data_IF_547903222298
#
_entry.id   IF_547903222298
#
_cell.length_a   1.000
_cell.length_b   1.000
_cell.length_c   1.000
_cell.angle_alpha   90.00
_cell.angle_beta   90.00
_cell.angle_gamma   90.00
#
_symmetry.space_group_name_H-M   'P 1'
#
loop_
_entity.id
_entity.type
_entity.pdbx_description
1 polymer ?
#
# COMPACT_ATOMS: atom_id res chain seq x y z
N UNK A 1 -0.82 26.09 -9.82
CA UNK A 1 0.40 27.43 -10.54
C UNK A 1 -0.22 27.63 -12.10
N UNK A 2 -0.29 26.58 -12.44
CA UNK A 2 -0.48 27.15 -14.33
C UNK A 2 -1.99 27.44 -14.65
N UNK A 3 -2.87 27.21 -13.85
CA UNK A 3 -4.28 27.20 -14.00
C UNK A 3 -4.40 29.39 -14.15
N UNK A 4 -3.51 29.87 -13.28
CA UNK A 4 -3.54 31.11 -12.96
C UNK A 4 -2.83 31.59 -14.38
N UNK A 5 -1.90 30.75 -14.83
CA UNK A 5 -0.98 31.39 -16.15
C UNK A 5 -1.96 31.66 -17.43
N UNK A 6 -2.23 30.60 -17.01
CA UNK A 6 -3.17 30.45 -18.72
C UNK A 6 -4.63 31.04 -18.37
N UNK A 7 -5.04 31.22 -17.35
CA UNK A 7 -6.10 32.56 -17.37
C UNK A 7 -5.70 34.28 -17.44
N UNK A 8 -4.46 34.08 -17.15
CA UNK A 8 -3.77 35.79 -16.91
C UNK A 8 -3.58 35.99 -18.37
N UNK A 9 -2.74 34.73 -19.21
CA UNK A 9 -2.46 34.67 -20.48
C UNK A 9 -3.64 35.26 -21.25
N UNK A 10 -4.61 34.46 -21.33
CA UNK A 10 -5.69 34.14 -21.85
C UNK A 10 -6.49 36.20 -22.00
N UNK A 11 -6.14 36.74 -20.53
CA UNK A 11 -7.04 37.78 -19.93
C UNK A 11 -6.12 38.98 -21.16
N UNK A 12 -4.73 38.98 -20.96
CA UNK A 12 -3.66 39.76 -21.82
C UNK A 12 -4.03 39.64 -23.27
N UNK A 13 -4.08 38.79 -23.93
CA UNK A 13 -4.82 38.36 -24.84
C UNK A 13 -5.96 39.09 -25.89
N UNK A 14 -7.09 39.12 -24.71
CA UNK A 14 -8.25 39.87 -24.95
C UNK A 14 -8.19 41.18 -24.82
N UNK A 15 -7.15 41.72 -23.49
CA UNK A 15 -7.07 42.94 -23.21
C UNK A 15 -6.31 44.20 -24.53
N UNK A 16 -5.24 42.94 -24.82
CA UNK A 16 -4.15 43.74 -26.28
C UNK A 16 -4.71 43.43 -27.40
N UNK A 17 -6.01 42.56 -27.27
CA UNK A 17 -6.86 42.39 -29.07
C UNK A 17 -8.06 43.62 -28.63
N UNK A 18 -8.39 44.08 -27.65
CA UNK A 18 -9.28 45.54 -27.51
C UNK A 18 -9.12 46.59 -27.88
N UNK A 19 -7.27 46.57 -27.14
CA UNK A 19 -6.57 47.73 -27.27
C UNK A 19 -6.32 48.06 -29.14
N UNK A 20 -5.68 47.04 -29.51
CA UNK A 20 -5.80 46.56 -30.83
C UNK A 20 -6.51 47.30 -31.55
N UNK A 21 -7.96 46.62 -31.35
CA UNK A 21 -8.62 46.84 -32.58
C UNK A 21 -9.18 48.74 -32.32
N UNK A 22 -9.23 48.94 -31.16
CA UNK A 22 -9.58 50.60 -30.76
C UNK A 22 -8.31 51.56 -31.35
N UNK A 23 -7.22 51.14 -31.47
CA UNK A 23 -6.47 52.18 -31.58
C UNK A 23 -6.12 51.85 -33.36
N UNK A 24 -6.79 50.71 -34.00
CA UNK A 24 -6.58 50.82 -35.25
C UNK A 24 -7.52 51.37 -35.76
N UNK A 25 -8.52 51.80 -35.18
CA UNK A 25 -9.64 52.95 -35.87
C UNK A 25 -9.46 53.94 -36.18
N UNK A 26 -8.56 54.66 -35.79
CA UNK A 26 -7.67 55.36 -36.38
C UNK A 26 -6.52 55.65 -37.82
N UNK A 27 -6.77 53.90 -38.42
CA UNK A 27 -5.87 53.42 -39.32
C UNK A 27 -7.24 53.62 -40.66
N UNK A 28 -6.70 52.79 -41.76
CA UNK A 28 -7.75 52.53 -42.62
C UNK A 28 -8.52 51.36 -42.28
N UNK A 29 -10.00 51.53 -42.95
CA UNK A 29 -10.93 50.28 -42.78
C UNK A 29 -10.12 49.17 -43.07
N UNK A 30 -9.19 48.88 -44.25
CA UNK A 30 -8.53 47.56 -44.13
C UNK A 30 -7.76 47.28 -43.50
N UNK A 31 -7.08 47.89 -42.39
CA UNK A 31 -6.45 47.58 -41.72
C UNK A 31 -6.64 47.49 -40.03
N UNK A 32 -8.26 48.34 -39.75
CA UNK A 32 -8.55 47.74 -39.04
C UNK A 32 -9.69 46.56 -39.33
N UNK A 33 -9.84 45.98 -39.94
CA UNK A 33 -10.81 44.99 -40.63
C UNK A 33 -9.53 43.59 -40.16
N UNK A 34 -8.35 43.70 -40.44
CA UNK A 34 -7.10 43.12 -39.91
C UNK A 34 -7.00 42.98 -38.65
N UNK A 35 -6.65 43.91 -38.11
CA UNK A 35 -6.93 43.85 -36.94
C UNK A 35 -8.01 43.40 -35.71
N UNK A 36 -9.15 43.74 -36.52
CA UNK A 36 -10.42 42.75 -35.44
C UNK A 36 -10.22 41.46 -35.86
N UNK A 37 -10.40 40.67 -37.31
CA UNK A 37 -10.38 39.20 -37.56
C UNK A 37 -9.28 38.45 -37.93
N UNK A 38 -7.76 39.06 -38.04
CA UNK A 38 -6.78 38.31 -37.80
C UNK A 38 -5.88 39.00 -36.61
N UNK A 39 -6.01 39.81 -35.67
CA UNK A 39 -5.32 40.14 -34.46
C UNK A 39 -4.02 39.60 -34.30
N UNK A 40 -4.05 37.98 -34.50
CA UNK A 40 -2.19 37.60 -34.03
C UNK A 40 -1.53 37.62 -35.22
N UNK A 41 -2.09 37.82 -36.70
CA UNK A 41 -1.28 38.01 -37.73
C UNK A 41 -0.66 39.70 -37.86
N UNK A 42 -1.43 40.62 -36.85
CA UNK A 42 -1.02 42.25 -36.94
C UNK A 42 0.55 41.76 -36.17
N UNK A 43 0.91 40.75 -35.42
CA UNK A 43 2.62 40.84 -35.51
C UNK A 43 3.83 40.44 -36.26
N UNK A 44 3.34 39.80 -37.25
CA UNK A 44 4.18 39.45 -38.69
C UNK A 44 4.13 41.04 -39.24
N UNK A 45 3.05 41.74 -39.36
CA UNK A 45 3.41 42.81 -40.58
C UNK A 45 3.72 44.10 -39.51
N UNK A 46 5.04 43.52 -39.63
CA UNK A 46 6.05 44.69 -39.43
C UNK A 46 5.75 46.46 -40.17
N UNK A 47 6.02 47.29 -39.58
CA UNK A 47 6.23 48.63 -40.28
C UNK A 47 4.33 49.46 -41.02
N UNK A 48 3.23 48.54 -40.65
CA UNK A 48 2.17 49.11 -41.04
C UNK A 48 1.65 49.79 -40.35
N UNK A 49 2.16 50.38 -39.24
CA UNK A 49 1.51 51.35 -38.32
C UNK A 49 0.52 51.29 -37.35
N UNK A 50 0.61 49.80 -36.95
CA UNK A 50 -0.13 49.50 -35.64
C UNK A 50 0.86 49.43 -34.41
N UNK A 51 -0.20 50.26 -33.54
CA UNK A 51 0.51 50.03 -32.34
C UNK A 51 1.29 49.33 -31.81
N UNK A 52 2.97 49.49 -31.40
CA UNK A 52 3.52 48.12 -30.64
C UNK A 52 2.83 47.79 -29.17
N UNK A 53 2.82 48.58 -28.11
CA UNK A 53 2.24 48.37 -26.95
C UNK A 53 1.12 47.08 -27.46
N UNK A 54 -0.25 47.02 -27.54
CA UNK A 54 -1.03 46.22 -27.81
C UNK A 54 -0.37 45.29 -28.25
N UNK A 55 0.78 45.13 -29.40
CA UNK A 55 1.14 43.97 -30.29
C UNK A 55 1.76 42.78 -28.89
N UNK A 56 2.59 43.81 -28.27
CA UNK A 56 3.64 43.12 -27.22
C UNK A 56 2.40 42.61 -26.18
N UNK A 57 1.54 43.22 -25.69
CA UNK A 57 0.13 42.10 -24.59
C UNK A 57 -0.68 41.14 -25.15
N UNK A 58 -0.52 41.31 -26.51
CA UNK A 58 -0.95 40.21 -27.40
C UNK A 58 0.06 38.45 -27.37
N UNK A 59 1.65 39.26 -27.78
CA UNK A 59 2.50 38.68 -27.92
C UNK A 59 2.60 37.49 -26.16
N UNK A 60 2.70 38.35 -25.11
CA UNK A 60 2.93 37.37 -23.92
C UNK A 60 1.63 37.10 -23.50
N UNK A 61 0.28 37.22 -24.35
CA UNK A 61 -0.31 36.99 -23.60
C UNK A 61 -0.36 35.43 -24.49
N UNK A 62 -0.71 35.45 -25.85
CA UNK A 62 -0.04 33.91 -26.65
C UNK A 62 1.25 33.33 -25.78
N UNK A 63 2.13 33.40 -25.42
CA UNK A 63 3.48 32.95 -25.17
C UNK A 63 2.90 32.46 -23.88
N UNK A 64 2.52 32.90 -22.94
CA UNK A 64 1.32 32.29 -21.56
C UNK A 64 0.90 31.13 -21.85
N UNK A 65 0.13 31.84 -22.76
CA UNK A 65 -1.29 30.72 -23.16
C UNK A 65 -0.37 29.13 -23.40
N UNK A 66 0.85 29.20 -24.52
CA UNK A 66 1.46 28.19 -24.61
C UNK A 66 2.36 27.36 -23.95
N UNK A 67 3.35 28.43 -22.90
CA UNK A 67 3.93 27.86 -21.97
C UNK A 67 2.66 27.10 -20.75
N UNK A 68 1.41 27.98 -20.61
CA UNK A 68 0.76 27.07 -19.33
C UNK A 68 -0.45 26.01 -20.33
N UNK A 69 -0.22 25.83 -21.53
CA UNK A 69 -0.78 24.29 -21.96
C UNK A 69 0.18 23.65 -22.24
N UNK A 70 1.50 23.44 -22.33
CA UNK A 70 2.70 23.03 -22.73
C UNK A 70 2.86 22.50 -21.10
N UNK A 71 3.17 22.92 -19.82
CA UNK A 71 3.02 22.37 -18.67
C UNK A 71 2.04 21.47 -18.19
N UNK A 72 0.54 21.85 -18.87
CA UNK A 72 -0.48 21.31 -18.19
C UNK A 72 -0.52 19.95 -18.84
N UNK A 73 -0.19 19.77 -19.81
CA UNK A 73 0.39 18.68 -20.89
C UNK A 73 1.44 17.96 -20.46
N UNK A 74 2.23 18.66 -20.18
CA UNK A 74 3.46 17.56 -19.60
C UNK A 74 2.87 16.75 -18.03
N UNK A 75 2.13 17.41 -16.84
CA UNK A 75 2.24 17.24 -15.56
C UNK A 75 0.51 16.51 -15.47
N UNK A 76 -0.28 16.89 -16.33
CA UNK A 76 -1.89 16.08 -16.44
C UNK A 76 -2.42 16.31 -17.68
N UNK A 77 -1.85 15.06 -18.73
CA UNK A 77 -3.02 15.01 -20.16
C UNK A 77 -4.12 14.91 -20.34
N UNK A 78 -4.43 14.18 -19.09
CA UNK A 78 -5.88 13.70 -19.03
C UNK A 78 -6.97 14.81 -18.65
N UNK A 79 -6.45 16.45 -18.01
CA UNK A 79 -6.87 17.26 -17.87
C UNK A 79 -7.57 17.88 -19.33
N UNK A 80 -6.44 17.65 -20.17
CA UNK A 80 -6.51 18.35 -21.31
C UNK A 80 -7.03 18.07 -22.56
N UNK A 81 -7.69 16.58 -22.74
CA UNK A 81 -8.70 15.82 -23.09
C UNK A 81 -10.27 16.14 -22.68
N UNK A 82 -10.32 16.76 -20.75
CA UNK A 82 -11.64 16.80 -20.80
C UNK A 82 -11.93 18.53 -20.96
N UNK A 83 -10.77 19.58 -21.13
CA UNK A 83 -11.05 20.82 -21.59
C UNK A 83 -11.43 20.91 -23.07
N UNK A 84 -10.92 19.95 -23.93
CA UNK A 84 -10.66 20.00 -24.97
C UNK A 84 -12.29 19.08 -25.28
N UNK A 85 -12.83 18.45 -24.68
CA UNK A 85 -13.91 17.39 -24.93
C UNK A 85 -15.18 18.40 -24.21
N UNK A 86 -15.08 19.70 -23.51
CA UNK A 86 -15.78 20.46 -23.46
C UNK A 86 -16.75 20.25 -22.01
N UNK A 87 -16.25 19.39 -21.25
CA UNK A 87 -16.23 18.90 -19.88
C UNK A 87 -15.63 19.75 -18.70
N UNK A 88 -15.94 20.78 -18.98
CA UNK A 88 -15.11 21.65 -18.23
C UNK A 88 -15.53 21.80 -16.86
N UNK A 89 -16.29 21.06 -16.21
CA UNK A 89 -16.68 21.23 -14.45
C UNK A 89 -17.43 19.53 -14.20
N UNK A 90 -16.63 18.44 -15.26
CA UNK A 90 -17.18 16.69 -14.53
C UNK A 90 -16.09 16.91 -14.01
N UNK A 91 -16.51 16.56 -12.36
CA UNK A 91 -15.78 15.59 -11.63
C UNK A 91 -16.16 14.14 -12.00
N UNK A 92 -14.94 13.71 -12.33
CA UNK A 92 -15.10 12.73 -13.51
C UNK A 92 -16.49 11.97 -12.84
N UNK A 93 -17.33 11.37 -13.81
CA UNK A 93 -18.08 10.58 -13.71
C UNK A 93 -17.16 8.95 -13.81
N UNK A 94 -16.94 8.40 -12.53
CA UNK A 94 -16.61 7.56 -12.51
C UNK A 94 -18.61 6.76 -12.25
N UNK A 95 -18.94 6.35 -13.39
CA UNK A 95 -19.77 5.59 -13.27
C UNK A 95 -19.17 4.78 -12.14
N UNK A 96 -19.46 4.58 -10.59
CA UNK A 96 -18.89 4.35 -9.73
C UNK A 96 -20.21 3.03 -9.66
N UNK A 97 -20.05 1.66 -9.74
CA UNK A 97 -20.99 0.82 -9.41
C UNK A 97 -20.99 0.67 -8.14
N UNK A 98 -21.18 1.82 -7.07
CA UNK A 98 -21.26 2.20 -6.06
C UNK A 98 -22.78 2.71 -5.53
N UNK A 99 -23.56 1.71 -4.67
CA UNK A 99 -24.74 2.14 -4.66
C UNK A 99 -25.09 1.98 -3.27
N UNK A 100 -26.31 2.58 -2.77
CA UNK A 100 -26.60 2.56 -1.41
C UNK A 100 -27.94 3.24 -1.11
N UNK A 101 -28.13 3.59 0.22
CA UNK A 101 -28.88 4.17 1.09
C UNK A 101 -28.32 5.03 2.17
N UNK A 102 -28.71 5.77 2.28
CA UNK A 102 -28.21 6.37 4.15
C UNK A 102 -30.44 7.27 4.53
N UNK A 103 -30.01 6.61 5.45
CA UNK A 103 -31.61 7.21 6.25
C UNK A 103 -32.52 6.79 5.11
N UNK A 104 -32.53 5.58 4.70
CA UNK A 104 -33.40 5.11 3.73
C UNK A 104 -33.76 5.95 2.25
N UNK A 105 -33.25 6.76 2.16
CA UNK A 105 -33.27 7.23 1.01
C UNK A 105 -31.73 7.08 -0.11
N UNK A 106 -32.24 6.80 -1.06
CA UNK A 106 -30.99 6.52 -1.91
C UNK A 106 -29.65 7.33 -2.21
N UNK A 107 -28.80 6.26 -2.21
CA UNK A 107 -27.46 6.87 -1.69
C UNK A 107 -26.06 6.81 -3.11
N UNK A 108 -26.19 7.52 -4.32
CA UNK A 108 -24.96 6.83 -5.25
C UNK A 108 -23.95 8.51 -5.13
N UNK A 109 -22.61 7.77 -4.69
CA UNK A 109 -21.47 8.77 -4.42
C UNK A 109 -20.63 9.45 -5.77
N UNK A 110 -20.97 10.45 -5.64
CA UNK A 110 -19.91 11.19 -7.18
C UNK A 110 -18.94 11.25 -6.61
N UNK A 111 -18.04 11.48 -5.62
CA UNK A 111 -17.28 11.66 -5.09
C UNK A 111 -16.58 11.19 -4.07
N UNK A 112 -15.34 10.72 -4.61
CA UNK A 112 -14.67 9.53 -3.04
C UNK A 112 -13.33 10.20 -2.34
N UNK A 113 -13.22 10.82 -1.39
CA UNK A 113 -12.11 11.66 -1.21
C UNK A 113 -11.77 11.34 0.43
N UNK A 114 -10.16 11.01 0.57
CA UNK A 114 -9.55 11.02 1.88
C UNK A 114 -8.95 12.13 2.75
N UNK A 115 -9.77 12.58 3.90
CA UNK A 115 -9.12 13.47 4.00
C UNK A 115 -8.55 13.75 5.75
N UNK A 116 -7.60 13.60 5.60
CA UNK A 116 -6.82 13.87 6.64
C UNK A 116 -6.81 12.41 7.54
N UNK A 117 -7.49 11.97 8.25
CA UNK A 117 -7.94 10.72 8.94
C UNK A 117 -9.15 9.64 8.41
N UNK A 118 -10.31 11.08 7.41
CA UNK A 118 -11.60 10.47 6.99
C UNK A 118 -11.71 9.83 5.68
N UNK A 119 -12.55 8.63 5.52
CA UNK A 119 -12.90 8.61 4.02
C UNK A 119 -14.50 8.72 3.68
N UNK A 120 -14.43 9.88 3.21
CA UNK A 120 -15.86 10.64 2.69
C UNK A 120 -16.17 10.37 1.07
N UNK A 121 -17.61 9.99 1.47
CA UNK A 121 -18.58 9.73 0.35
C UNK A 121 -19.51 10.84 0.08
N UNK A 122 -18.99 11.59 -1.28
CA UNK A 122 -20.35 12.81 -1.19
C UNK A 122 -21.12 12.30 -2.66
N UNK A 123 -22.44 12.77 -2.06
CA UNK A 123 -23.47 13.10 -3.60
C UNK A 123 -23.74 14.40 -3.51
N UNK A 124 -23.57 14.82 -4.67
CA UNK A 124 -24.30 16.04 -5.17
C UNK A 124 -22.81 17.09 -5.36
N UNK A 125 -23.23 18.26 -5.74
CA UNK A 125 -22.40 19.54 -6.28
C UNK A 125 -21.78 19.82 -4.78
N UNK A 126 -20.51 20.32 -4.57
CA UNK A 126 -19.63 20.51 -3.88
C UNK A 126 -19.90 21.67 -2.79
N UNK A 127 -20.64 22.96 -3.78
CA UNK A 127 -21.84 23.99 -3.17
C UNK A 127 -23.18 23.77 -2.45
N UNK A 128 -23.38 22.89 -3.02
CA UNK A 128 -24.29 21.83 -2.21
C UNK A 128 -24.63 20.36 -2.17
N UNK A 129 -23.87 19.76 -1.42
CA UNK A 129 -23.65 18.65 -0.82
C UNK A 129 -25.20 17.85 -0.38
N UNK A 130 -25.54 16.91 -0.88
CA UNK A 130 -27.31 16.09 -0.83
C UNK A 130 -27.21 15.21 0.58
N UNK A 131 -26.23 14.69 0.40
CA UNK A 131 -25.72 13.29 1.15
C UNK A 131 -23.96 13.14 1.26
N UNK A 132 -24.08 12.94 2.82
CA UNK A 132 -22.37 12.54 3.28
C UNK A 132 -22.25 11.29 4.26
N UNK A 133 -21.72 10.24 4.17
CA UNK A 133 -21.22 9.68 4.65
C UNK A 133 -19.34 9.83 5.00
N UNK A 134 -19.05 9.56 5.63
CA UNK A 134 -17.64 9.73 6.41
C UNK A 134 -17.44 8.71 7.35
N UNK A 135 -16.49 7.98 7.42
CA UNK A 135 -16.05 7.09 8.00
C UNK A 135 -14.48 7.57 8.65
N UNK A 136 -14.22 7.67 9.88
CA UNK A 136 -13.46 8.54 10.40
C UNK A 136 -12.52 7.32 11.15
N UNK A 137 -10.96 7.50 10.94
CA UNK A 137 -10.54 6.96 11.46
C UNK A 137 -9.30 6.96 12.38
N UNK A 138 -9.83 8.20 12.48
CA UNK A 138 -8.57 8.81 13.80
C UNK A 138 -8.71 8.03 15.47
N UNK A 139 -9.77 7.41 15.79
CA UNK A 139 -9.82 6.17 17.01
C UNK A 139 -9.50 4.52 16.31
N UNK A 140 -9.38 4.72 15.19
CA UNK A 140 -8.97 2.94 14.54
C UNK A 140 -7.95 3.06 13.76
N UNK A 141 -6.74 4.02 13.62
CA UNK A 141 -5.93 3.65 13.09
C UNK A 141 -5.27 2.41 12.83
N UNK A 142 -5.12 1.99 13.75
CA UNK A 142 -4.25 0.26 13.42
C UNK A 142 -5.22 -0.76 12.63
N UNK A 143 -6.27 -0.55 12.00
CA UNK A 143 -6.72 -1.15 10.97
C UNK A 143 -6.60 -0.96 9.78
N UNK A 144 -5.92 0.86 9.51
CA UNK A 144 -4.94 0.71 8.71
C UNK A 144 -4.20 -0.31 7.63
N UNK A 145 -3.37 -0.44 8.72
CA UNK A 145 -2.44 -1.50 8.89
C UNK A 145 -2.42 -2.91 7.91
N UNK A 146 -3.95 -2.94 8.46
CA UNK A 146 -4.17 -4.33 7.72
C UNK A 146 -4.16 -4.25 5.85
N UNK A 147 -4.05 -4.97 5.27
CA UNK A 147 -4.73 -5.52 3.74
C UNK A 147 -6.21 -4.85 3.52
N UNK A 148 -7.16 -5.89 4.39
CA UNK A 148 -8.00 -5.28 4.59
C UNK A 148 -8.63 -4.94 5.82
N UNK A 149 -9.29 -3.84 5.80
CA UNK A 149 -9.94 -3.15 6.96
C UNK A 149 -11.80 -4.24 7.38
N UNK A 150 -11.48 -4.62 8.42
CA UNK A 150 -13.06 -5.82 8.47
C UNK A 150 -13.72 -5.67 10.25
N UNK A 151 -14.87 -4.87 10.17
CA UNK A 151 -15.84 -4.82 11.34
C UNK A 151 -16.96 -5.98 11.10
N UNK A 152 -17.50 -6.53 12.20
CA UNK A 152 -18.71 -7.24 12.00
C UNK A 152 -19.48 -7.02 13.44
N UNK A 153 -20.70 -6.92 13.26
CA UNK A 153 -21.18 -6.82 14.67
C UNK A 153 -20.76 -7.55 15.85
N UNK A 154 -20.14 -7.13 16.84
CA UNK A 154 -19.87 -7.63 18.29
C UNK A 154 -18.31 -7.96 18.13
N UNK A 155 -17.76 -7.69 17.48
CA UNK A 155 -15.97 -7.40 17.31
C UNK A 155 -15.59 -6.44 18.33
N UNK A 156 -14.81 -7.05 19.25
CA UNK A 156 -13.80 -6.64 20.00
C UNK A 156 -13.15 -5.99 19.29
N UNK A 157 -12.51 -4.35 19.82
CA UNK A 157 -11.31 -3.41 19.61
C UNK A 157 -11.83 -2.22 19.27
N UNK A 158 -11.15 -1.92 18.69
CA UNK A 158 -11.07 -0.71 17.62
C UNK A 158 -11.96 -0.24 16.69
N UNK A 159 -12.93 0.98 16.46
CA UNK A 159 -14.06 0.70 16.08
C UNK A 159 -14.02 2.31 15.10
N UNK A 160 -14.48 2.58 13.78
CA UNK A 160 -13.75 3.16 13.11
C UNK A 160 -15.38 4.25 13.07
N UNK A 161 -15.79 5.34 13.36
CA UNK A 161 -16.69 6.26 13.40
C UNK A 161 -17.31 6.66 12.52
N UNK A 162 -18.52 6.33 11.79
CA UNK A 162 -19.25 6.52 10.64
C UNK A 162 -20.37 7.89 11.16
N UNK A 163 -20.42 9.07 10.39
CA UNK A 163 -21.24 10.35 10.46
C UNK A 163 -22.01 10.40 9.03
N UNK A 164 -23.27 10.05 9.23
CA UNK A 164 -24.17 10.30 8.07
C UNK A 164 -25.00 11.84 7.91
N UNK A 165 -24.73 11.98 6.90
CA UNK A 165 -25.44 13.42 7.47
C UNK A 165 -26.37 13.43 5.61
N UNK A 166 -27.30 13.88 5.41
CA UNK A 166 -28.19 13.62 4.81
C UNK A 166 -29.50 15.40 4.96
N UNK A 167 -29.65 15.73 3.48
CA UNK A 167 -30.33 17.08 3.79
C UNK A 167 -31.93 16.56 3.12
N UNK A 168 -32.69 16.43 3.73
CA UNK A 168 -34.34 16.36 3.68
C UNK A 168 -34.98 17.76 2.74
N UNK A 169 -34.75 18.86 2.37
CA UNK A 169 -35.04 19.80 1.87
C UNK A 169 -34.10 21.29 1.97
N UNK A 170 -34.62 21.92 0.82
CA UNK A 170 -33.60 23.07 0.56
C UNK A 170 -33.71 24.22 1.64
N UNK A 171 -34.55 23.98 2.79
CA UNK A 171 -34.41 24.92 3.72
C UNK A 171 -35.05 24.00 5.04
N UNK A 172 -34.19 22.39 5.12
CA UNK A 172 -34.26 21.58 6.53
C UNK A 172 -33.09 21.98 6.93
N UNK A 173 -32.64 22.01 8.29
CA UNK A 173 -31.34 21.90 8.87
C UNK A 173 -30.99 20.48 8.03
N UNK A 174 -29.90 19.79 7.79
CA UNK A 174 -29.41 18.83 7.50
C UNK A 174 -29.66 17.87 8.67
N UNK A 175 -30.15 16.61 8.84
CA UNK A 175 -29.86 15.49 9.33
C UNK A 175 -28.66 15.03 9.69
N UNK A 176 -28.38 14.53 11.17
CA UNK A 176 -26.87 13.92 11.60
C UNK A 176 -27.11 13.66 12.27
N UNK A 177 -26.00 11.95 11.67
CA UNK A 177 -26.31 10.73 13.10
C UNK A 177 -25.06 10.11 13.04
N UNK A 178 -24.14 10.30 14.16
CA UNK A 178 -23.08 9.56 14.31
C UNK A 178 -23.51 7.70 14.98
N UNK A 179 -22.80 6.93 13.85
CA UNK A 179 -22.63 5.35 14.49
C UNK A 179 -21.33 5.08 15.26
N UNK A 180 -20.96 4.47 16.15
CA UNK A 180 -19.66 3.90 16.83
C UNK A 180 -19.48 2.79 16.80
N UNK A 181 -20.40 2.03 16.40
CA UNK A 181 -19.81 0.39 16.65
C UNK A 181 -21.08 -0.17 16.01
N UNK A 182 -21.38 -1.63 15.74
CA UNK A 182 -22.63 -2.43 15.83
C UNK A 182 -23.32 -1.86 14.12
N UNK A 183 -21.94 -2.48 12.92
CA UNK A 183 -22.07 -2.26 12.11
C UNK A 183 -20.89 -3.25 11.30
N UNK A 184 -21.30 -3.40 9.84
CA UNK A 184 -20.37 -4.50 9.04
C UNK A 184 -19.51 -3.79 8.10
N UNK A 185 -18.56 -3.75 7.84
CA UNK A 185 -17.91 -2.99 7.40
C UNK A 185 -16.30 -3.80 6.55
N UNK A 186 -16.38 -3.68 5.72
CA UNK A 186 -15.45 -4.60 4.86
C UNK A 186 -14.63 -3.32 3.38
N UNK A 187 -13.37 -3.28 4.17
CA UNK A 187 -13.14 -1.90 2.76
C UNK A 187 -11.43 -2.75 2.37
N UNK A 188 -11.26 -2.78 1.52
CA UNK A 188 -10.18 -3.66 0.60
C UNK A 188 -9.52 -2.12 -0.50
N UNK A 189 -8.34 -1.87 -0.23
CA UNK A 189 -7.41 -1.08 -1.15
C UNK A 189 -6.73 -1.97 -2.03
N UNK A 190 -6.81 -1.68 -3.27
CA UNK A 190 -5.70 -2.04 -4.04
C UNK A 190 -4.30 -1.25 -3.88
N UNK A 191 -3.25 -1.83 -4.61
CA UNK A 191 -1.77 -1.14 -5.09
C UNK A 191 -2.24 0.05 -5.72
N UNK A 192 -1.54 1.30 -5.08
CA UNK A 192 -2.05 2.47 -6.05
C UNK A 192 -1.26 2.61 -7.51
N UNK A 193 -1.71 2.35 -8.01
CA UNK A 193 -1.62 2.67 -9.89
C UNK A 193 -2.04 4.15 -10.41
N UNK A 194 -0.51 4.66 -10.70
CA UNK A 194 -0.58 5.69 -11.47
C UNK A 194 -0.89 6.77 -10.70
N UNK A 195 -1.35 6.82 -9.44
CA UNK A 195 -1.48 7.98 -8.31
C UNK A 195 -2.36 8.26 -7.81
N UNK A 196 -3.52 6.69 -8.17
CA UNK A 196 -4.54 6.79 -7.65
C UNK A 196 -4.82 5.00 -7.16
N UNK A 197 -5.95 4.83 -6.39
CA UNK A 197 -5.96 3.83 -5.66
C UNK A 197 -7.71 2.85 -5.72
N UNK A 198 -7.62 2.14 -6.18
CA UNK A 198 -8.85 1.40 -6.40
C UNK A 198 -8.97 0.49 -5.35
N UNK A 199 -10.40 0.24 -5.19
CA UNK A 199 -10.81 -0.70 -3.88
C UNK A 199 -12.32 -1.50 -3.79
N UNK A 200 -12.93 -1.75 -3.25
CA UNK A 200 -14.07 -2.27 -3.05
C UNK A 200 -14.50 -1.71 -1.33
N UNK A 201 -16.17 -1.22 -1.04
CA UNK A 201 -16.48 -1.46 0.05
C UNK A 201 -17.93 -1.97 0.19
N UNK A 202 -17.61 -2.94 1.29
CA UNK A 202 -19.10 -3.15 1.64
C UNK A 202 -19.25 -2.68 3.03
N UNK A 203 -20.48 -1.81 2.96
CA UNK A 203 -21.01 -1.06 4.50
C UNK A 203 -22.42 -1.51 5.16
N UNK A 204 -22.86 -2.23 5.87
CA UNK A 204 -24.24 -2.31 6.56
C UNK A 204 -24.05 -1.53 7.68
N UNK A 205 -25.37 -0.96 8.05
CA UNK A 205 -25.73 -0.71 9.44
C UNK A 205 -26.89 -0.94 9.66
N UNK A 206 -27.37 -0.97 11.15
CA UNK A 206 -28.70 -2.03 11.97
C UNK A 206 -30.19 -1.20 10.87
N UNK A 207 -31.21 -2.17 10.95
CA UNK A 207 -32.24 -1.86 9.70
C UNK A 207 -32.57 -0.58 10.57
N UNK A 208 -32.64 0.26 11.47
CA UNK A 208 -32.68 1.54 12.03
C UNK A 208 -32.67 2.55 11.72
N UNK A 209 -31.14 1.76 11.08
CA UNK A 209 -30.88 3.22 10.08
C UNK A 209 -31.61 3.43 8.50
N UNK A 210 -31.20 2.01 8.00
CA UNK A 210 -31.80 1.26 6.80
C UNK A 210 -30.68 2.59 5.69
N UNK A 211 -28.96 2.33 6.51
CA UNK A 211 -27.93 2.63 5.22
C UNK A 211 -27.15 1.30 5.04
N UNK A 212 -26.75 1.62 4.19
CA UNK A 212 -26.05 0.70 3.18
C UNK A 212 -25.51 1.18 2.12
N UNK A 213 -24.17 0.92 2.01
CA UNK A 213 -23.11 0.95 1.17
C UNK A 213 -22.57 -0.04 0.33
N UNK A 214 -22.91 -0.23 -1.32
CA UNK A 214 -21.35 -1.62 -1.39
C UNK A 214 -20.91 -0.99 -3.39
N UNK A 215 -19.93 -1.19 -3.71
CA UNK A 215 -19.53 -1.34 -4.83
C UNK A 215 -17.56 -1.35 -5.09
N UNK A 216 -17.45 -0.78 -6.18
CA UNK A 216 -16.08 -0.13 -6.08
C UNK A 216 -15.97 1.30 -5.85
N UNK A 217 -14.67 1.65 -5.03
CA UNK A 217 -14.44 3.17 -4.79
C UNK A 217 -12.64 3.16 -5.60
N UNK A 218 -12.58 4.76 -6.09
CA UNK A 218 -11.74 4.79 -6.73
C UNK A 218 -11.22 6.30 -6.19
N UNK A 219 -10.34 6.50 -5.40
CA UNK A 219 -9.48 7.04 -4.77
C UNK A 219 -8.50 8.16 -5.65
N UNK A 220 -8.63 9.45 -6.24
CA UNK A 220 -7.90 10.19 -6.90
C UNK A 220 -6.51 10.58 -6.45
N UNK A 221 -6.33 10.68 -5.39
CA UNK A 221 -4.59 10.92 -4.59
C UNK A 221 -4.47 9.03 -4.18
N UNK A 222 -3.66 9.19 -3.52
CA UNK A 222 -2.44 7.88 -2.32
C UNK A 222 -3.40 8.49 -1.33
N UNK A 223 -3.68 7.56 -0.34
CA UNK A 223 -3.75 8.08 1.27
C UNK A 223 -2.03 7.85 1.62
N UNK A 224 -1.89 8.74 2.36
CA UNK A 224 -0.58 8.86 2.98
C UNK A 224 -0.17 7.08 4.46
N UNK A 225 -1.56 6.75 4.83
CA UNK A 225 -0.88 5.77 5.50
C UNK A 225 -0.78 4.38 4.80
N UNK A 226 -1.11 4.06 3.63
CA UNK A 226 -0.99 3.05 2.30
C UNK A 226 0.61 3.74 1.97
N UNK A 227 1.07 4.63 1.86
CA UNK A 227 2.65 4.95 1.62
C UNK A 227 3.42 4.34 2.88
N UNK A 228 2.94 4.63 4.15
CA UNK A 228 3.44 4.32 4.84
C UNK A 228 3.56 2.73 5.40
N UNK A 229 2.73 2.06 5.03
CA UNK A 229 2.16 0.37 5.22
C UNK A 229 3.19 -0.19 4.21
N UNK A 230 3.16 0.37 2.74
CA UNK A 230 4.48 -0.21 1.67
C UNK A 230 5.71 0.15 2.08
N UNK A 231 6.03 1.16 2.75
CA UNK A 231 7.71 1.19 2.97
C UNK A 231 8.04 0.37 3.88
N UNK A 232 6.80 0.08 5.02
CA UNK A 232 6.96 -0.96 6.36
C UNK A 232 7.12 -2.12 5.59
N UNK A 233 6.22 -2.81 4.71
CA UNK A 233 6.10 -3.69 4.20
C UNK A 233 7.56 -4.27 3.79
N UNK A 234 8.09 -3.05 2.58
CA UNK A 234 9.38 -3.61 1.98
C UNK A 234 10.99 -3.50 3.10
N UNK A 235 10.83 -2.46 4.17
CA UNK A 235 11.81 -2.68 5.19
C UNK A 235 11.65 -4.00 6.28
N UNK A 236 10.54 -4.51 5.80
CA UNK A 236 10.43 -5.89 6.79
C UNK A 236 10.86 -6.99 5.81
N UNK A 237 10.78 -6.46 4.83
CA UNK A 237 10.69 -7.85 3.57
C UNK A 237 12.77 -7.89 3.41
N UNK A 238 13.59 -6.04 3.15
CA UNK A 238 14.73 -6.45 3.30
C UNK A 238 15.19 -6.65 4.63
N UNK A 239 14.42 -6.82 5.78
CA UNK A 239 15.08 -7.17 6.80
C UNK A 239 15.26 -8.65 7.20
N UNK A 240 14.28 -9.16 6.60
CA UNK A 240 13.54 -10.48 6.38
C UNK A 240 15.02 -11.41 5.20
N UNK A 241 15.25 -10.79 4.34
CA UNK A 241 15.90 -11.22 3.37
C UNK A 241 17.88 -11.22 3.76
N UNK A 242 17.83 -9.94 4.36
CA UNK A 242 18.90 -9.83 5.38
C UNK A 242 19.41 -10.95 6.75
N UNK A 243 18.39 -11.13 7.38
CA UNK A 243 18.59 -11.84 8.20
C UNK A 243 18.33 -13.65 7.58
N UNK A 244 17.64 -13.78 6.20
CA UNK A 244 18.01 -14.71 5.80
C UNK A 244 19.40 -15.19 4.91
N UNK A 245 20.26 -13.95 4.48
CA UNK A 245 21.35 -14.05 3.88
C UNK A 245 22.62 -14.03 4.94
N UNK A 246 22.27 -13.92 6.05
CA UNK A 246 23.09 -14.18 7.63
C UNK A 246 23.10 -15.47 8.50
N UNK A 247 21.80 -15.87 7.69
CA UNK A 247 21.49 -17.44 8.20
C UNK A 247 22.49 -18.26 7.14
N UNK A 248 22.18 -17.73 5.93
CA UNK A 248 23.50 -18.78 4.85
C UNK A 248 24.79 -18.47 5.07
N UNK A 249 25.16 -17.13 5.31
CA UNK A 249 26.42 -16.76 5.56
C UNK A 249 26.98 -17.37 6.91
N UNK A 250 26.48 -17.97 7.71
CA UNK A 250 26.29 -18.63 9.02
C UNK A 250 26.46 -20.32 8.16
N UNK A 251 25.46 -20.62 7.95
CA UNK A 251 25.48 -21.85 7.14
C UNK A 251 26.90 -22.19 6.26
N UNK A 252 27.21 -21.57 5.31
CA UNK A 252 28.45 -21.76 4.92
C UNK A 252 29.88 -20.77 5.19
N UNK A 253 30.13 -20.49 6.06
CA UNK A 253 30.78 -19.91 6.98
C UNK A 253 31.03 -20.59 8.58
N UNK A 254 30.15 -21.70 8.62
CA UNK A 254 30.23 -22.91 9.47
C UNK A 254 31.75 -23.94 8.66
N UNK A 255 32.78 -23.94 8.92
CA UNK A 255 33.76 -24.80 8.93
C UNK A 255 32.82 -26.49 9.17
N UNK A 256 33.33 -27.36 8.13
CA UNK A 256 32.76 -28.50 8.41
C UNK A 256 33.48 -29.57 9.41
N UNK A 257 34.00 -28.72 11.03
CA UNK A 257 34.41 -29.10 11.46
C UNK A 257 33.84 -28.82 13.38
N UNK A 258 33.47 -27.98 13.22
CA UNK A 258 32.57 -27.90 14.80
C UNK A 258 31.29 -28.56 15.26
N UNK A 259 30.58 -29.91 14.60
CA UNK A 259 30.18 -30.86 14.99
C UNK A 259 31.29 -31.73 14.98
N UNK A 260 31.55 -32.26 16.46
CA UNK A 260 32.54 -33.16 16.97
C UNK A 260 31.84 -34.53 16.47
N UNK A 261 32.52 -34.67 15.17
CA UNK A 261 31.87 -35.74 14.44
C UNK A 261 31.37 -37.44 14.99
N UNK A 262 30.05 -37.76 15.49
CA UNK A 262 30.36 -39.09 15.40
C UNK A 262 31.00 -40.22 14.13
N UNK A 263 32.11 -40.61 14.96
CA UNK A 263 32.82 -41.57 14.42
C UNK A 263 32.22 -43.11 14.64
N UNK A 264 32.31 -43.50 13.36
CA UNK A 264 31.96 -45.11 13.57
C UNK A 264 33.41 -45.94 14.21
N UNK A 265 32.91 -46.32 15.45
CA UNK A 265 33.54 -47.15 16.17
C UNK A 265 34.15 -48.77 15.68
N UNK A 266 34.85 -49.30 15.57
CA UNK A 266 35.31 -50.17 14.93
C UNK A 266 34.25 -51.31 16.44
N UNK A 267 33.16 -52.18 16.21
CA UNK A 267 32.87 -53.15 17.35
C UNK A 267 33.50 -53.96 17.38
N UNK A 268 34.30 -54.84 17.05
CA UNK A 268 35.48 -55.47 17.35
C UNK A 268 36.71 -54.98 17.88
N UNK A 269 37.26 -54.05 17.84
CA UNK A 269 38.12 -52.82 18.24
C UNK A 269 37.61 -52.64 19.89
N UNK A 270 36.69 -52.16 19.96
CA UNK A 270 36.19 -52.08 21.18
C UNK A 270 36.01 -53.27 22.28
N UNK A 271 36.10 -54.09 22.14
CA UNK A 271 35.57 -55.84 22.47
C UNK A 271 36.94 -56.34 22.47
N UNK A 272 37.98 -56.12 21.72
CA UNK A 272 39.48 -56.53 22.08
C UNK A 272 40.23 -55.52 22.60
N UNK A 273 39.74 -53.91 22.81
CA UNK A 273 40.50 -53.48 23.99
C UNK A 273 39.67 -52.84 24.51
N UNK A 274 38.78 -53.32 25.35
CA UNK A 274 37.91 -52.14 26.07
C UNK A 274 37.92 -51.18 26.88
N UNK A 275 38.99 -50.99 27.70
CA UNK A 275 40.06 -50.35 28.04
C UNK A 275 40.31 -49.08 27.50
N UNK A 276 40.79 -48.78 26.32
CA UNK A 276 41.06 -47.58 25.52
C UNK A 276 39.48 -46.73 25.48
N UNK A 277 38.60 -47.27 25.64
CA UNK A 277 37.52 -47.00 24.90
C UNK A 277 36.82 -46.44 26.36
N UNK A 278 37.30 -47.18 27.86
CA UNK A 278 36.53 -46.45 28.70
C UNK A 278 36.07 -44.91 28.90
N UNK A 279 35.00 -44.78 29.11
CA UNK A 279 34.47 -43.16 29.62
C UNK A 279 34.40 -42.02 28.36
N UNK A 280 34.46 -43.33 27.09
CA UNK A 280 33.97 -42.18 26.01
C UNK A 280 32.38 -41.87 25.85
N UNK A 281 31.97 -41.08 25.22
CA UNK A 281 30.50 -41.21 25.42
C UNK A 281 30.33 -41.81 23.56
N UNK A 282 29.35 -42.80 23.22
CA UNK A 282 28.81 -43.75 22.79
C UNK A 282 28.09 -43.57 22.08
N UNK A 283 27.51 -43.79 20.37
CA UNK A 283 26.11 -43.78 20.41
C UNK A 283 26.18 -45.05 19.49
N UNK A 284 25.07 -45.82 20.25
CA UNK A 284 25.03 -47.12 20.07
C UNK A 284 22.99 -47.42 18.68
N UNK A 285 23.29 -48.16 17.54
CA UNK A 285 22.65 -48.06 17.35
C UNK A 285 22.19 -49.83 17.16
N UNK A 286 21.05 -50.28 17.33
CA UNK A 286 20.50 -51.65 17.48
C UNK A 286 20.26 -51.99 16.00
N UNK A 287 19.78 -53.58 15.89
CA UNK A 287 19.13 -54.03 14.50
C UNK A 287 17.82 -53.40 14.50
N UNK A 288 17.17 -53.30 15.90
CA UNK A 288 15.93 -52.28 15.90
C UNK A 288 15.34 -51.21 15.64
N UNK A 289 16.99 -50.80 15.02
CA UNK A 289 16.98 -49.36 14.72
C UNK A 289 16.68 -48.55 15.81
N UNK A 290 16.66 -49.08 17.09
CA UNK A 290 16.77 -48.21 18.14
C UNK A 290 18.31 -47.74 18.83
N UNK A 291 18.09 -46.40 19.18
CA UNK A 291 19.15 -45.53 19.11
C UNK A 291 19.15 -45.11 20.47
N UNK A 292 20.52 -45.79 21.25
CA UNK A 292 20.98 -45.19 22.57
C UNK A 292 22.41 -44.83 22.62
N UNK A 293 22.22 -43.51 23.39
CA UNK A 293 23.15 -42.43 24.05
C UNK A 293 23.84 -42.63 25.31
N UNK A 294 24.71 -42.99 25.63
CA UNK A 294 25.84 -43.20 26.62
C UNK A 294 27.00 -43.01 26.74
N UNK A 295 27.70 -43.05 27.82
CA UNK A 295 29.02 -43.47 28.11
C UNK A 295 29.70 -44.64 28.44
N UNK A 296 30.47 -44.97 27.63
CA UNK A 296 31.43 -46.49 27.57
C UNK A 296 31.51 -46.70 28.95
N UNK A 297 31.31 -47.94 29.75
CA UNK A 297 32.03 -48.19 31.28
C UNK A 297 32.85 -49.51 30.55
N UNK A 298 32.65 -50.48 30.25
CA UNK A 298 33.26 -51.54 30.47
C UNK A 298 32.50 -53.14 29.85
N UNK A 299 33.53 -53.69 29.33
CA UNK A 299 32.59 -55.02 28.81
C UNK A 299 32.36 -56.22 30.34
N UNK A 300 31.48 -56.83 30.33
CA UNK A 300 31.19 -58.00 31.30
C UNK A 300 31.48 -59.09 31.14
N UNK A 301 31.99 -59.69 32.14
CA UNK A 301 32.04 -61.09 32.00
C UNK A 301 31.49 -62.16 30.92
N UNK A 302 30.28 -61.84 30.63
CA UNK A 302 29.24 -62.47 29.65
C UNK A 302 30.09 -61.51 28.37
N UNK A 303 30.52 -61.04 27.92
CA UNK A 303 31.04 -60.11 26.87
C UNK A 303 29.68 -58.81 26.11
N UNK A 304 29.08 -58.78 27.50
CA UNK A 304 27.92 -57.48 27.11
C UNK A 304 28.34 -55.95 26.85
N UNK A 305 28.48 -55.15 26.30
CA UNK A 305 28.10 -53.82 26.76
C UNK A 305 27.95 -53.34 27.79
N UNK A 306 28.17 -52.45 28.62
CA UNK A 306 27.55 -51.53 29.51
C UNK A 306 27.73 -50.38 29.49
N UNK A 307 26.55 -49.16 28.84
CA UNK A 307 26.48 -48.01 28.72
C UNK A 307 26.29 -47.31 29.91
N UNK A 308 26.55 -46.20 30.28
CA UNK A 308 25.84 -45.64 31.50
C UNK A 308 25.12 -44.37 30.70
N UNK A 309 23.87 -44.11 30.69
CA UNK A 309 22.96 -43.07 30.34
C UNK A 309 22.57 -42.37 31.72
N UNK A 310 23.04 -41.15 31.55
CA UNK A 310 22.10 -40.43 32.83
C UNK A 310 20.60 -39.68 32.38
N UNK A 311 19.64 -39.92 32.78
CA UNK A 311 18.57 -39.63 33.08
C UNK A 311 17.93 -38.99 34.01
N UNK A 312 18.05 -37.63 33.90
CA UNK A 312 18.36 -36.87 35.03
C UNK A 312 19.02 -36.62 35.82
N UNK A 313 18.48 -36.68 37.41
CA UNK A 313 19.73 -36.91 38.51
C UNK A 313 19.93 -38.30 38.73
N UNK A 314 19.44 -39.53 38.18
CA UNK A 314 19.96 -40.84 38.52
C UNK A 314 20.55 -41.07 36.72
N UNK A 315 21.64 -42.16 37.50
CA UNK A 315 22.25 -42.94 36.05
C UNK A 315 22.13 -44.71 35.83
N UNK A 316 21.14 -44.93 34.73
CA UNK A 316 20.91 -46.33 34.34
C UNK A 316 21.92 -46.84 33.49
N UNK A 317 22.13 -47.98 34.10
CA UNK A 317 23.48 -49.43 33.14
C UNK A 317 22.41 -49.86 32.65
N UNK A 318 22.99 -49.36 31.14
CA UNK A 318 22.43 -50.55 30.30
C UNK A 318 23.28 -51.55 29.48
N UNK A 319 22.74 -52.80 29.25
CA UNK A 319 23.55 -54.04 29.31
C UNK A 319 23.22 -54.17 27.20
N UNK A 320 24.00 -54.68 26.49
CA UNK A 320 23.77 -54.76 25.00
C UNK A 320 24.84 -56.00 24.94
N UNK A 321 24.42 -56.89 23.75
CA UNK A 321 24.85 -58.10 23.73
C UNK A 321 25.79 -57.50 22.40
N UNK A 322 26.56 -57.68 21.70
CA UNK A 322 27.34 -57.89 20.48
C UNK A 322 26.19 -57.88 19.10
N UNK A 323 25.94 -58.75 19.35
CA UNK A 323 24.67 -59.38 18.18
C UNK A 323 24.01 -58.41 17.84
N UNK A 324 23.73 -57.99 19.00
CA UNK A 324 21.85 -56.88 18.70
C UNK A 324 22.58 -55.47 18.55
N UNK A 325 23.55 -54.91 18.56
CA UNK A 325 24.57 -53.78 17.34
C UNK A 325 24.56 -54.16 16.54
N UNK A 326 23.99 -52.69 15.92
CA UNK A 326 24.00 -52.79 13.93
C UNK A 326 25.04 -51.67 14.15
N UNK A 327 25.27 -50.93 14.59
CA UNK A 327 26.70 -49.47 14.55
C UNK A 327 26.61 -48.95 16.01
N UNK A 328 27.97 -48.49 15.93
CA UNK A 328 28.20 -47.85 16.94
C UNK A 328 29.37 -46.74 16.76
N UNK A 329 29.37 -45.70 17.63
CA UNK A 329 29.61 -44.35 17.05
C UNK A 329 30.33 -43.74 18.23
N UNK A 330 31.02 -43.67 18.55
CA UNK A 330 32.13 -42.12 19.68
C UNK A 330 32.38 -40.97 19.13
N UNK A 331 32.48 -40.41 20.08
CA UNK A 331 32.69 -38.87 20.06
C UNK A 331 33.83 -39.14 20.69
N UNK A 332 35.03 -38.06 19.21
CA UNK A 332 36.52 -38.30 19.72
C UNK A 332 36.54 -37.23 21.11
N UNK A 333 36.94 -37.67 22.49
CA UNK A 333 37.07 -36.48 23.67
C UNK A 333 38.81 -36.14 23.22
N UNK A 334 39.39 -35.17 23.32
CA UNK A 334 40.81 -34.46 23.27
C UNK A 334 41.89 -35.48 24.45
#
# INVERSE_FOLDING_TARGET
>A
MEALMILAGGLLLVLGWFWLVIAAIRLSVGRMLVALFLAPLTLFLRGRGYPTWPRLLLLLGIVSLVVGTLELQRQQPERLDLLLSGHWSAAAPATSDLQGTIMGQPFVPERIVWRGEDLVFEEGPPERLRRVLTIRFAGARSLLQEPVVQRLPGDEGEWPELVLQWYSGALAAPGLRKVVDDYSLSLDFGEPVQGRVEGRIHLHLPTIYSTWLTGRIELASVPPWLLEREQAEQLAQEQAAAHAAAAVAREEGRQPGEEKEWQELSLLALIDEPALFSGSAVRLTTWSGRVHLGTFRELSAEQRLILAQARGADQVELHFHPLDIRMIESRATP
#
